data_IF_256901454764
#
_entry.id   IF_256901454764
#
_cell.length_a   1.000
_cell.length_b   1.000
_cell.length_c   1.000
_cell.angle_alpha   90.00
_cell.angle_beta   90.00
_cell.angle_gamma   90.00
#
_symmetry.space_group_name_H-M   'P 1'
#
loop_
_entity.id
_entity.type
_entity.pdbx_description
1 polymer ?
#
# COMPACT_ATOMS: atom_id res chain seq x y z
N UNK A 1 -28.56 -55.55 16.52
CA UNK A 1 -27.27 -54.53 16.64
C UNK A 1 -26.51 -54.30 17.90
N UNK A 2 -25.15 -55.14 17.89
CA UNK A 2 -24.93 -54.98 19.15
C UNK A 2 -23.83 -53.40 19.28
N UNK A 3 -24.71 -53.35 20.46
CA UNK A 3 -23.67 -51.92 21.05
C UNK A 3 -21.96 -51.63 20.72
N UNK A 4 -21.59 -52.42 21.24
CA UNK A 4 -20.18 -52.88 20.79
C UNK A 4 -19.73 -52.53 19.54
N UNK A 5 -20.43 -53.07 18.63
CA UNK A 5 -20.30 -52.09 17.02
C UNK A 5 -20.42 -50.92 17.29
N UNK A 6 -21.29 -49.96 17.83
CA UNK A 6 -21.67 -48.59 17.48
C UNK A 6 -20.18 -47.69 18.52
N UNK A 7 -19.82 -48.58 19.91
CA UNK A 7 -18.55 -48.32 20.44
C UNK A 7 -17.55 -48.51 19.95
N UNK A 8 -16.99 -49.60 18.87
CA UNK A 8 -15.93 -49.53 17.74
C UNK A 8 -15.92 -48.56 17.11
N UNK A 9 -17.12 -47.94 16.05
CA UNK A 9 -17.10 -47.33 15.20
C UNK A 9 -17.00 -45.30 16.10
N UNK A 10 -17.60 -45.74 17.32
CA UNK A 10 -17.04 -44.42 18.19
C UNK A 10 -15.70 -43.84 18.14
N UNK A 11 -14.45 -45.00 18.46
CA UNK A 11 -13.23 -44.96 19.25
C UNK A 11 -13.18 -44.91 17.52
N UNK A 12 -13.20 -45.29 16.42
CA UNK A 12 -12.22 -45.29 15.45
C UNK A 12 -12.71 -44.18 14.55
N UNK A 13 -13.67 -43.62 15.03
CA UNK A 13 -13.95 -41.97 14.91
C UNK A 13 -12.82 -40.65 15.55
N UNK A 14 -12.92 -41.06 16.72
CA UNK A 14 -12.12 -40.46 17.42
C UNK A 14 -10.81 -40.48 17.02
N UNK A 15 -10.17 -41.45 17.14
CA UNK A 15 -8.73 -41.85 16.84
C UNK A 15 -8.35 -41.20 14.94
N UNK A 16 -9.54 -41.30 14.09
CA UNK A 16 -9.42 -40.94 13.01
C UNK A 16 -9.28 -38.93 12.93
N UNK A 17 -10.38 -38.76 13.74
CA UNK A 17 -10.55 -37.01 14.09
C UNK A 17 -9.27 -36.69 15.06
N UNK A 18 -8.44 -37.30 15.31
CA UNK A 18 -7.15 -36.61 16.22
C UNK A 18 -5.96 -36.86 15.42
N UNK A 19 -5.80 -36.54 13.90
CA UNK A 19 -4.60 -36.13 13.63
C UNK A 19 -4.13 -35.33 14.27
N UNK A 20 -2.84 -35.11 14.72
CA UNK A 20 -2.59 -33.43 14.99
C UNK A 20 -2.73 -32.84 13.93
N UNK A 21 -3.28 -31.85 13.48
CA UNK A 21 -2.92 -30.98 12.46
C UNK A 21 -1.34 -30.86 12.29
N UNK A 22 -0.63 -31.21 11.48
CA UNK A 22 0.83 -30.96 11.55
C UNK A 22 0.83 -29.31 11.62
N UNK A 23 1.27 -28.97 12.67
CA UNK A 23 1.14 -27.33 13.07
C UNK A 23 2.57 -26.98 12.17
N UNK A 24 3.47 -27.77 12.22
CA UNK A 24 4.93 -27.50 11.37
C UNK A 24 4.27 -27.02 10.22
N UNK A 25 3.68 -28.33 9.33
CA UNK A 25 3.50 -27.92 8.06
C UNK A 25 2.69 -26.09 7.94
N UNK A 26 1.15 -26.02 8.34
CA UNK A 26 0.74 -25.16 8.44
C UNK A 26 1.25 -23.77 8.62
N UNK A 27 2.14 -23.77 9.41
CA UNK A 27 3.13 -22.63 10.14
C UNK A 27 3.86 -23.03 8.95
N UNK A 28 4.76 -23.55 8.18
CA UNK A 28 5.82 -23.32 7.02
C UNK A 28 5.05 -23.05 5.83
N UNK A 29 3.43 -23.72 5.34
CA UNK A 29 2.65 -23.07 4.21
C UNK A 29 2.49 -21.38 4.48
N UNK A 30 1.75 -21.23 5.69
CA UNK A 30 1.69 -19.80 6.00
C UNK A 30 3.46 -18.59 5.70
N UNK A 31 4.40 -19.43 6.61
CA UNK A 31 5.72 -18.67 6.20
C UNK A 31 5.79 -18.59 4.42
N UNK A 32 5.52 -19.37 3.85
CA UNK A 32 6.10 -19.01 2.59
C UNK A 32 5.07 -18.47 1.43
N UNK A 33 3.79 -18.59 2.21
CA UNK A 33 2.34 -17.28 1.35
C UNK A 33 2.76 -15.90 1.94
N UNK A 34 3.60 -15.84 3.30
CA UNK A 34 3.66 -14.54 3.96
C UNK A 34 5.00 -13.92 2.91
N UNK A 35 5.91 -14.88 3.33
CA UNK A 35 7.11 -14.40 2.26
C UNK A 35 7.25 -14.00 0.68
N UNK A 36 6.09 -14.60 0.34
CA UNK A 36 5.54 -13.79 -1.15
C UNK A 36 4.48 -12.25 -0.89
N UNK A 37 4.13 -12.07 -0.73
CA UNK A 37 3.34 -10.42 0.00
C UNK A 37 4.39 -10.01 0.06
N UNK A 38 5.13 -10.51 1.59
CA UNK A 38 6.44 -9.86 1.37
C UNK A 38 7.37 -9.31 0.75
N UNK A 39 7.78 -9.95 -0.26
CA UNK A 39 8.53 -9.93 -1.92
C UNK A 39 7.59 -9.31 -2.67
N UNK A 40 6.53 -9.27 -2.60
CA UNK A 40 5.95 -8.00 -3.86
C UNK A 40 5.89 -6.86 -2.99
N UNK A 41 5.33 -6.60 -1.56
CA UNK A 41 5.38 -5.32 -1.12
C UNK A 41 6.60 -4.46 -1.43
N UNK A 42 8.15 -5.39 -0.93
CA UNK A 42 9.01 -5.04 -1.15
C UNK A 42 9.70 -4.38 -2.94
N UNK A 43 9.34 -5.06 -3.69
CA UNK A 43 9.58 -4.47 -4.84
C UNK A 43 8.28 -3.22 -5.32
N UNK A 44 7.54 -3.07 -4.76
CA UNK A 44 6.47 -2.01 -5.26
C UNK A 44 7.11 -1.65 -3.99
N UNK A 45 7.36 -0.93 -2.74
CA UNK A 45 8.11 0.45 -2.05
C UNK A 45 9.34 0.30 -2.49
N UNK A 46 10.29 -0.43 -3.42
CA UNK A 46 11.53 -0.04 -3.67
C UNK A 46 10.93 0.21 -5.12
N UNK A 47 10.12 0.40 -6.30
CA UNK A 47 9.80 1.00 -7.50
C UNK A 47 9.38 2.65 -6.70
N UNK A 48 8.75 2.12 -5.69
CA UNK A 48 7.61 4.15 -5.47
C UNK A 48 8.43 4.45 -4.99
N UNK A 49 10.10 4.37 -3.94
CA UNK A 49 10.71 4.93 -3.25
C UNK A 49 12.13 5.55 -4.84
N UNK A 50 12.49 4.31 -5.74
CA UNK A 50 12.97 5.22 -6.75
C UNK A 50 12.52 6.22 -7.73
N UNK A 51 11.24 6.15 -7.92
CA UNK A 51 10.05 7.35 -8.69
C UNK A 51 10.33 8.53 -8.06
N UNK A 52 10.31 8.67 -6.49
CA UNK A 52 9.90 9.52 -5.72
C UNK A 52 11.18 9.97 -5.85
N UNK A 53 12.58 9.10 -5.90
CA UNK A 53 13.90 9.70 -5.60
C UNK A 53 14.11 10.46 -7.07
N UNK A 54 13.61 9.95 -7.89
CA UNK A 54 14.06 10.29 -9.41
C UNK A 54 13.29 11.73 -9.82
N UNK A 55 11.80 12.11 -9.18
CA UNK A 55 11.26 13.09 -9.08
C UNK A 55 11.63 13.86 -8.74
N UNK A 56 12.48 14.39 -7.50
CA UNK A 56 12.80 14.98 -6.51
C UNK A 56 13.56 16.29 -6.92
N UNK A 57 14.64 15.59 -7.93
CA UNK A 57 15.36 16.53 -8.91
C UNK A 57 14.75 17.77 -9.69
N UNK A 58 13.59 16.66 -10.45
CA UNK A 58 12.70 17.35 -11.54
C UNK A 58 11.77 18.19 -10.89
N UNK A 59 11.51 18.17 -9.78
CA UNK A 59 10.54 18.89 -8.82
C UNK A 59 11.59 20.93 -8.23
N UNK A 60 12.71 20.05 -7.69
CA UNK A 60 13.65 20.89 -7.36
C UNK A 60 14.05 21.86 -8.59
N UNK A 61 14.46 21.38 -9.86
CA UNK A 61 14.75 22.25 -11.15
C UNK A 61 13.25 23.01 -11.38
N UNK A 62 12.35 22.92 -11.50
CA UNK A 62 11.31 23.04 -11.47
C UNK A 62 10.40 24.43 -10.53
N UNK A 63 11.02 24.63 -9.60
CA UNK A 63 11.06 25.57 -8.46
C UNK A 63 12.12 26.87 -8.91
N UNK A 64 13.22 26.50 -9.24
CA UNK A 64 14.16 27.52 -10.02
C UNK A 64 13.18 28.25 -11.46
N UNK A 65 12.22 27.58 -11.90
CA UNK A 65 11.72 27.82 -13.21
C UNK A 65 9.98 28.17 -12.97
N UNK A 66 9.92 28.41 -11.92
CA UNK A 66 8.39 28.94 -11.68
C UNK A 66 8.00 29.91 -12.06
N UNK A 67 6.98 30.37 -12.38
CA UNK A 67 6.13 31.24 -13.16
C UNK A 67 5.36 31.59 -12.20
N UNK A 68 4.71 31.60 -10.85
CA UNK A 68 3.96 32.03 -9.54
C UNK A 68 3.80 30.99 -8.92
N UNK A 69 3.26 31.58 -7.71
CA UNK A 69 3.31 31.61 -6.47
C UNK A 69 2.58 30.27 -6.52
N UNK A 70 1.44 30.09 -6.55
CA UNK A 70 0.64 28.75 -6.93
C UNK A 70 1.63 27.56 -7.33
N UNK A 71 2.15 27.63 -8.81
CA UNK A 71 3.22 26.64 -8.97
C UNK A 71 3.92 26.35 -7.71
N UNK A 72 4.71 27.62 -7.64
CA UNK A 72 5.63 26.92 -6.16
C UNK A 72 5.38 26.15 -4.96
N UNK A 73 4.15 26.47 -4.63
CA UNK A 73 2.85 25.69 -3.75
C UNK A 73 3.07 24.21 -3.75
N UNK A 74 2.71 23.96 -5.36
CA UNK A 74 2.43 22.33 -5.62
C UNK A 74 3.63 21.96 -5.38
N UNK A 75 4.50 22.32 -6.24
CA UNK A 75 6.32 21.94 -6.10
C UNK A 75 6.53 21.89 -4.95
N UNK A 76 6.45 22.46 -4.16
CA UNK A 76 6.42 22.26 -2.55
C UNK A 76 5.72 21.08 -1.82
N UNK A 77 4.45 21.06 -2.37
CA UNK A 77 3.73 19.97 -2.16
C UNK A 77 3.93 18.81 -2.29
N UNK A 78 4.61 18.81 -3.84
CA UNK A 78 5.05 17.48 -4.60
C UNK A 78 6.36 16.72 -4.10
N UNK A 79 7.08 17.82 -3.22
CA UNK A 79 8.82 17.53 -3.01
C UNK A 79 8.27 16.52 -1.39
N UNK A 80 7.69 17.17 -0.20
CA UNK A 80 6.90 17.06 0.82
C UNK A 80 6.49 15.43 0.84
N UNK A 81 5.88 15.52 -0.57
CA UNK A 81 4.75 14.07 -0.36
C UNK A 81 5.55 13.26 -0.92
N UNK A 82 6.45 13.59 -1.76
CA UNK A 82 7.78 12.32 -1.71
C UNK A 82 8.36 11.86 -0.79
N UNK A 83 8.81 13.00 0.22
CA UNK A 83 9.53 12.47 1.35
C UNK A 83 8.84 12.01 2.64
N UNK A 84 7.57 11.95 2.33
CA UNK A 84 6.41 11.28 3.38
C UNK A 84 5.80 10.24 3.15
N UNK A 85 6.27 9.99 1.79
CA UNK A 85 6.30 8.49 1.30
C UNK A 85 7.08 7.38 1.86
N UNK A 86 8.32 7.06 1.66
CA UNK A 86 9.25 6.86 2.41
C UNK A 86 9.57 6.24 3.65
N UNK A 87 8.93 8.01 4.48
CA UNK A 87 9.27 7.60 5.53
C UNK A 87 8.22 7.09 6.60
N UNK A 88 6.86 7.18 6.16
CA UNK A 88 5.64 6.51 6.62
C UNK A 88 5.88 4.70 6.22
N UNK A 89 6.15 4.27 4.85
CA UNK A 89 6.63 3.00 4.70
C UNK A 89 7.71 2.45 5.66
N UNK A 90 8.95 3.18 5.96
CA UNK A 90 9.93 2.56 6.97
C UNK A 90 8.97 2.95 8.28
N UNK A 91 8.21 3.47 8.58
CA UNK A 91 7.78 3.68 10.23
C UNK A 91 6.43 2.64 10.33
N UNK A 92 6.07 2.07 9.17
CA UNK A 92 4.92 1.08 9.54
C UNK A 92 5.74 -0.37 9.56
N UNK A 93 7.13 -0.32 8.94
CA UNK A 93 7.88 -1.62 9.40
C UNK A 93 8.89 -1.12 10.55
N UNK A 94 8.55 -0.41 11.19
CA UNK A 94 9.26 -0.53 12.74
C UNK A 94 8.76 -1.03 13.82
N UNK A 95 7.42 -1.01 14.09
CA UNK A 95 6.53 -1.39 14.83
C UNK A 95 6.85 -2.68 15.05
N UNK A 96 6.96 -3.80 14.09
CA UNK A 96 7.06 -4.67 13.98
C UNK A 96 8.16 -5.34 14.71
N UNK A 97 9.42 -5.15 15.06
CA UNK A 97 10.99 -5.64 15.45
C UNK A 97 11.01 -6.05 16.62
N UNK A 98 10.15 -6.19 17.56
CA UNK A 98 10.59 -6.93 18.78
C UNK A 98 10.35 -8.36 18.75
N UNK A 99 11.23 -8.53 19.23
CA UNK A 99 11.52 -10.60 19.30
C UNK A 99 10.57 -10.97 20.12
N UNK A 100 10.04 -12.24 20.05
CA UNK A 100 8.81 -13.18 20.84
C UNK A 100 9.42 -14.22 21.10
N UNK A 101 9.58 -14.47 22.44
CA UNK A 101 10.19 -15.86 23.25
C UNK A 101 9.13 -16.95 23.38
N UNK A 102 7.98 -16.54 22.53
CA UNK A 102 6.64 -17.62 22.64
C UNK A 102 6.02 -17.71 21.50
N UNK A 103 5.50 -19.15 21.15
CA UNK A 103 4.91 -19.77 19.64
C UNK A 103 3.46 -18.59 19.54
N UNK A 104 2.39 -18.35 20.57
CA UNK A 104 1.29 -17.87 20.78
C UNK A 104 1.79 -16.21 20.37
N UNK A 105 2.57 -16.05 21.05
CA UNK A 105 2.82 -14.31 20.81
C UNK A 105 3.57 -14.06 19.59
N UNK A 106 4.51 -15.05 18.79
CA UNK A 106 4.73 -14.81 17.33
C UNK A 106 3.26 -15.03 16.47
N UNK A 107 2.27 -16.19 16.54
CA UNK A 107 1.35 -15.70 16.11
C UNK A 107 0.23 -15.27 15.98
N UNK A 108 0.36 -14.49 16.91
CA UNK A 108 -0.45 -12.51 16.96
C UNK A 108 -0.22 -12.04 16.29
N UNK A 109 1.51 -11.90 16.51
CA UNK A 109 2.14 -10.89 15.62
C UNK A 109 2.30 -11.09 13.75
N UNK A 110 2.14 -12.03 13.55
CA UNK A 110 1.91 -12.34 12.40
C UNK A 110 0.52 -11.42 11.79
N UNK A 111 -0.12 -12.55 12.69
CA UNK A 111 -1.69 -11.88 12.48
C UNK A 111 -2.05 -9.95 12.19
N UNK A 112 -1.16 -9.44 13.75
CA UNK A 112 -1.34 -8.02 13.37
C UNK A 112 -0.41 -7.42 12.53
N UNK A 113 0.81 -7.82 12.06
CA UNK A 113 1.20 -7.39 10.61
C UNK A 113 0.67 -7.13 9.24
N UNK A 114 -0.04 -8.70 9.51
CA UNK A 114 -1.03 -8.33 8.01
C UNK A 114 -1.94 -8.10 8.09
N UNK A 115 -2.53 -7.83 9.35
CA UNK A 115 -3.70 -6.25 9.23
C UNK A 115 -3.11 -5.38 9.17
N UNK A 116 -2.34 -4.55 9.78
CA UNK A 116 -1.28 -3.45 9.51
C UNK A 116 -1.11 -3.04 8.19
N UNK A 117 -0.69 -4.05 7.59
CA UNK A 117 -0.23 -4.27 6.03
C UNK A 117 -1.43 -3.84 5.18
N UNK A 118 -2.34 -4.21 5.63
CA UNK A 118 -3.75 -4.52 4.94
C UNK A 118 -4.38 -2.88 5.06
N UNK A 119 -4.19 -2.51 5.97
CA UNK A 119 -4.49 -0.92 6.55
C UNK A 119 -3.62 -0.38 5.53
N UNK A 120 -2.60 -0.47 5.49
CA UNK A 120 -1.94 0.53 4.58
C UNK A 120 -1.95 0.38 3.15
N UNK A 121 -2.19 -0.59 2.72
CA UNK A 121 -2.59 -1.07 1.71
C UNK A 121 -3.94 -0.51 1.11
N UNK A 122 -4.90 -0.45 1.96
CA UNK A 122 -6.53 0.06 1.69
C UNK A 122 -6.27 1.82 1.95
N UNK A 123 -5.18 2.42 2.51
CA UNK A 123 -5.57 4.08 3.08
C UNK A 123 -4.52 4.48 2.05
N UNK A 124 -3.80 3.94 1.19
CA UNK A 124 -2.63 4.48 0.06
C UNK A 124 -3.09 4.95 -0.92
N UNK A 125 -4.04 5.13 -1.17
CA UNK A 125 -4.70 6.10 -2.06
C UNK A 125 -4.78 7.47 -1.16
N UNK A 126 -5.64 7.49 -0.10
CA UNK A 126 -5.81 9.20 0.63
C UNK A 126 -4.97 9.51 0.98
N UNK A 127 -2.92 8.74 1.70
CA UNK A 127 -2.75 9.68 2.08
C UNK A 127 -1.38 9.78 1.28
N UNK A 128 -1.42 9.35 0.27
CA UNK A 128 -0.33 9.47 -1.04
C UNK A 128 -0.56 9.94 -2.68
N UNK A 129 -1.74 9.42 -2.49
CA UNK A 129 -2.39 9.35 -4.58
C UNK A 129 -3.01 10.46 -4.32
N UNK A 130 -3.57 11.16 -3.67
CA UNK A 130 -4.48 12.19 -3.44
C UNK A 130 -3.64 13.64 -2.98
N UNK A 131 -2.35 13.34 -2.28
CA UNK A 131 -1.56 14.98 -2.23
C UNK A 131 -0.45 15.38 -3.40
N UNK A 132 -0.35 13.78 -4.09
CA UNK A 132 0.57 13.86 -5.41
C UNK A 132 -0.48 14.97 -6.63
N UNK A 133 -1.27 13.95 -6.67
CA UNK A 133 -2.15 14.39 -7.57
C UNK A 133 -2.87 15.63 -7.22
N UNK A 134 -3.41 16.14 -6.21
CA UNK A 134 -3.65 17.39 -6.11
C UNK A 134 -2.19 18.61 -6.01
N UNK A 135 -0.94 18.14 -5.61
CA UNK A 135 0.58 18.37 -6.45
C UNK A 135 0.50 19.09 -7.48
N UNK A 136 0.34 18.16 -8.42
CA UNK A 136 0.73 18.06 -10.02
C UNK A 136 -0.47 19.06 -10.18
N UNK A 137 -1.41 18.93 -10.13
CA UNK A 137 -3.11 19.85 -10.43
C UNK A 137 -2.66 21.49 -9.65
N UNK A 138 -2.05 21.42 -9.16
CA UNK A 138 -1.31 22.90 -8.35
C UNK A 138 -0.74 23.29 -9.55
N UNK A 139 0.79 22.54 -9.66
CA UNK A 139 1.50 22.71 -10.78
C UNK A 139 0.98 23.36 -11.75
N UNK A 140 0.16 22.53 -12.58
CA UNK A 140 0.06 22.92 -13.82
C UNK A 140 -0.80 23.49 -14.12
N UNK A 141 -2.13 23.75 -13.38
CA UNK A 141 -2.56 24.89 -13.35
C UNK A 141 -1.96 26.47 -12.70
N UNK A 142 -0.88 26.24 -11.92
CA UNK A 142 0.10 27.45 -11.08
C UNK A 142 0.83 28.24 -12.81
N UNK A 143 1.04 27.28 -13.64
CA UNK A 143 1.93 27.47 -15.07
C UNK A 143 1.29 27.64 -16.01
N UNK A 144 0.16 27.65 -15.86
CA UNK A 144 -1.06 28.12 -16.60
C UNK A 144 -2.10 29.61 -16.77
N UNK A 145 -0.94 30.16 -15.45
CA UNK A 145 -1.77 31.54 -15.15
C UNK A 145 -1.70 32.68 -15.57
N UNK A 146 -2.40 33.47 -16.65
CA UNK A 146 -2.43 34.37 -17.40
C UNK A 146 -2.10 35.57 -15.91
N UNK A 147 -1.63 37.32 -16.53
CA UNK A 147 -1.24 38.03 -16.18
C UNK A 147 -2.63 38.45 -15.36
N UNK A 148 -3.32 38.34 -15.18
CA UNK A 148 -4.59 38.49 -14.48
C UNK A 148 -5.01 37.36 -13.29
N UNK A 149 -3.93 36.54 -13.30
CA UNK A 149 -4.51 35.38 -12.09
C UNK A 149 -5.21 34.28 -11.99
N UNK A 150 -5.49 34.16 -13.86
CA UNK A 150 -6.70 33.44 -14.45
C UNK A 150 -6.07 32.19 -14.48
N UNK A 151 -6.29 30.91 -14.11
CA UNK A 151 -5.69 29.58 -14.74
C UNK A 151 -6.20 29.41 -16.34
N UNK A 152 -5.85 29.35 -17.44
CA UNK A 152 -5.97 28.81 -18.31
C UNK A 152 -6.04 27.66 -19.08
N UNK A 153 -7.48 27.09 -19.31
CA UNK A 153 -7.51 25.69 -19.20
C UNK A 153 -7.40 25.09 -20.68
N UNK A 154 -6.44 24.77 -21.20
CA UNK A 154 -6.65 24.30 -22.85
C UNK A 154 -6.95 23.37 -22.99
N UNK A 155 -7.54 22.56 -24.01
CA UNK A 155 -7.72 21.32 -24.55
C UNK A 155 -7.08 20.06 -23.88
N UNK A 156 -6.34 20.11 -24.32
CA UNK A 156 -4.66 19.82 -23.52
C UNK A 156 -5.08 18.89 -22.20
N UNK A 157 -4.85 20.35 -21.30
CA UNK A 157 -4.82 19.79 -19.96
C UNK A 157 -5.96 19.71 -19.33
N UNK A 158 -7.45 19.66 -20.28
CA UNK A 158 -8.82 19.18 -19.87
C UNK A 158 -8.50 17.70 -19.87
N UNK A 159 -7.47 17.13 -20.66
CA UNK A 159 -7.83 15.78 -21.45
C UNK A 159 -6.85 14.97 -20.49
N UNK A 160 -5.67 16.04 -20.38
CA UNK A 160 -4.45 15.01 -19.29
C UNK A 160 -5.85 15.44 -17.71
N UNK A 161 -5.72 16.25 -17.60
CA UNK A 161 -7.02 16.04 -16.39
C UNK A 161 -7.91 14.84 -15.73
N UNK A 162 -8.79 14.64 -17.46
CA UNK A 162 -9.63 13.58 -17.25
C UNK A 162 -8.83 12.28 -17.27
N UNK A 163 -7.57 11.65 -17.66
CA UNK A 163 -6.58 10.89 -17.79
C UNK A 163 -5.91 10.78 -16.59
N UNK A 164 -5.49 12.16 -15.61
CA UNK A 164 -5.16 11.83 -14.50
C UNK A 164 -6.20 11.21 -13.77
N UNK A 165 -7.27 11.70 -13.20
CA UNK A 165 -8.58 11.45 -13.18
C UNK A 165 -9.04 9.93 -12.95
N UNK A 166 -8.40 9.46 -13.98
CA UNK A 166 -9.06 7.65 -14.56
C UNK A 166 -8.21 7.12 -14.11
N UNK A 167 -6.73 7.32 -14.20
CA UNK A 167 -5.71 6.54 -13.29
C UNK A 167 -5.67 6.53 -11.67
N UNK A 168 -6.38 7.99 -11.45
CA UNK A 168 -6.05 7.56 -9.91
C UNK A 168 -7.32 6.53 -9.32
N UNK A 169 -8.67 6.70 -9.68
CA UNK A 169 -9.96 5.98 -10.08
C UNK A 169 -9.06 4.56 -10.16
N UNK A 170 -8.35 4.15 -11.29
CA UNK A 170 -7.93 2.77 -11.49
C UNK A 170 -6.92 2.36 -10.27
N UNK A 171 -6.25 3.27 -10.51
CA UNK A 171 -5.17 2.95 -8.74
C UNK A 171 -6.27 2.72 -7.54
N UNK A 172 -7.01 3.38 -7.33
CA UNK A 172 -7.82 3.51 -6.24
C UNK A 172 -8.52 1.75 -5.91
N UNK A 173 -9.24 1.76 -7.73
CA UNK A 173 -10.06 0.29 -7.72
C UNK A 173 -8.92 -0.61 -7.75
N UNK A 174 -7.79 -0.80 -8.46
CA UNK A 174 -6.52 -1.85 -8.20
C UNK A 174 -6.36 -2.26 -6.76
N UNK A 175 -6.23 -0.84 -5.80
CA UNK A 175 -5.70 -1.39 -4.66
C UNK A 175 -6.60 -1.84 -3.73
N UNK A 176 -8.11 -1.24 -3.52
CA UNK A 176 -9.49 -1.44 -2.94
C UNK A 176 -9.59 -2.93 -3.52
N UNK A 177 -8.61 -3.68 -4.88
CA UNK A 177 -9.25 -5.00 -5.20
C UNK A 177 -7.91 -6.14 -4.70
N UNK A 178 -6.68 -5.66 -4.60
CA UNK A 178 -5.44 -5.84 -4.61
C UNK A 178 -5.87 -6.61 -3.19
N UNK A 179 -6.30 -5.97 -1.86
CA UNK A 179 -6.60 -5.76 -0.24
C UNK A 179 -7.87 -6.66 -0.74
N UNK A 180 -8.43 -7.08 -1.12
CA UNK A 180 -9.93 -7.91 -0.75
C UNK A 180 -9.11 -9.53 -1.39
N UNK A 181 -8.74 -9.15 -2.51
CA UNK A 181 -7.57 -10.65 -2.81
C UNK A 181 -6.68 -11.22 -2.29
N UNK A 182 -6.09 -10.61 -1.34
CA UNK A 182 -4.87 -11.19 -0.52
C UNK A 182 -5.08 -11.14 1.01
N UNK A 183 -5.88 -10.51 1.34
CA UNK A 183 -6.30 -10.70 2.79
C UNK A 183 -8.05 -10.85 3.20
#
# INVERSE_FOLDING_TARGET
MKLDELKQGWQESIQSSTKPVDMSEVISVLEQQTKKIDKEIKRRDILEISIALLLIPFWIFGLFNTAGTIQTVGLILAIVSCLYIPYRLVQAKKLTVAKSTNNKSFLEREKQKISQQKELLESVASWYIAPIAISIVLITLGATVDDAGIPHLSQFLIIYYSFVVLLVIGIYLLNKRAAKKKF
#
